data_IF_390820561169
#
_entry.id   IF_390820561169
#
_cell.length_a   1.000
_cell.length_b   1.000
_cell.length_c   1.000
_cell.angle_alpha   90.00
_cell.angle_beta   90.00
_cell.angle_gamma   90.00
#
_symmetry.space_group_name_H-M   'P 1'
#
loop_
_entity.id
_entity.type
_entity.pdbx_description
1 polymer ?
#
# COMPACT_ATOMS: atom_id res chain seq x y z
N UNK A 1 3.76 -23.80 1.53
CA UNK A 1 3.66 -21.78 2.20
C UNK A 1 5.73 -21.83 1.72
N UNK A 2 5.55 -20.76 1.70
CA UNK A 2 7.24 -20.38 1.10
C UNK A 2 7.40 -20.31 2.86
N UNK A 3 8.73 -21.03 2.55
CA UNK A 3 9.86 -20.70 3.93
C UNK A 3 10.18 -19.20 3.59
N UNK A 4 10.07 -18.65 4.92
CA UNK A 4 10.33 -16.66 5.54
C UNK A 4 11.72 -16.52 5.25
N UNK A 5 12.12 -17.91 5.86
CA UNK A 5 13.81 -18.11 5.79
C UNK A 5 14.65 -18.32 3.82
N UNK A 6 13.73 -18.06 3.02
CA UNK A 6 14.29 -18.42 1.73
C UNK A 6 13.23 -16.89 0.87
N UNK A 7 12.79 -16.65 1.72
CA UNK A 7 12.63 -15.09 0.52
C UNK A 7 13.43 -14.54 0.52
N UNK A 8 13.88 -13.24 -0.40
CA UNK A 8 14.68 -12.33 -0.81
C UNK A 8 14.42 -11.33 0.14
N UNK A 9 15.66 -10.45 0.85
CA UNK A 9 15.25 -9.20 1.57
C UNK A 9 16.29 -8.58 0.96
N UNK A 10 15.12 -7.40 0.88
CA UNK A 10 15.24 -6.30 0.61
C UNK A 10 16.04 -5.75 1.73
N UNK A 11 17.53 -5.28 1.26
CA UNK A 11 18.23 -4.69 1.99
C UNK A 11 18.01 -3.18 2.47
N UNK A 12 18.77 -2.36 3.59
CA UNK A 12 18.70 -1.42 3.66
C UNK A 12 19.11 -0.21 2.24
N UNK A 13 19.90 -0.78 2.03
CA UNK A 13 20.36 0.00 0.62
C UNK A 13 19.83 -0.46 -1.03
N UNK A 14 19.30 -1.64 -1.06
CA UNK A 14 18.04 -1.68 -1.60
C UNK A 14 16.80 -0.68 -1.80
N UNK A 15 16.24 -0.37 -0.51
CA UNK A 15 15.53 0.44 0.09
C UNK A 15 15.97 1.64 -0.47
N UNK A 16 16.74 2.28 -0.17
CA UNK A 16 17.35 3.47 -0.14
C UNK A 16 17.64 3.96 -1.91
N UNK A 17 17.84 2.74 -2.61
CA UNK A 17 17.87 2.81 -3.82
C UNK A 17 16.95 3.35 -4.93
N UNK A 18 15.65 3.21 -4.27
CA UNK A 18 14.37 3.05 -4.40
C UNK A 18 13.23 4.60 -4.08
N UNK A 19 13.87 5.18 -3.13
CA UNK A 19 13.51 6.08 -2.25
C UNK A 19 12.87 5.90 -1.29
N UNK A 20 12.78 4.18 -0.48
CA UNK A 20 12.37 4.18 0.85
C UNK A 20 13.13 4.62 1.75
N UNK A 21 12.52 4.38 3.15
CA UNK A 21 13.06 4.36 4.22
C UNK A 21 13.77 3.53 5.04
N UNK A 22 15.18 3.70 5.49
CA UNK A 22 16.33 2.77 5.85
C UNK A 22 15.97 1.25 6.67
N UNK A 23 14.14 1.72 6.99
CA UNK A 23 14.14 0.34 8.18
C UNK A 23 13.96 -1.10 8.10
N UNK A 24 14.36 -1.21 6.77
CA UNK A 24 14.45 -2.68 5.86
C UNK A 24 15.05 -3.32 5.36
N UNK A 25 16.08 -4.29 6.86
CA UNK A 25 16.79 -5.66 6.53
C UNK A 25 15.89 -6.52 7.21
N UNK A 26 14.90 -6.69 6.03
CA UNK A 26 13.75 -7.70 6.83
C UNK A 26 13.02 -9.13 5.06
N UNK A 27 12.89 -9.70 5.54
CA UNK A 27 12.62 -10.95 4.10
C UNK A 27 11.55 -10.49 3.96
N UNK A 28 11.40 -10.16 2.41
CA UNK A 28 9.85 -9.75 1.28
C UNK A 28 9.70 -10.86 0.96
N UNK A 29 8.11 -10.79 0.53
CA UNK A 29 7.88 -11.85 0.22
C UNK A 29 7.01 -10.97 -1.71
N UNK A 30 7.81 -11.33 -2.55
CA UNK A 30 7.18 -10.66 -3.82
C UNK A 30 6.09 -11.43 -4.10
N UNK A 31 5.02 -10.80 -4.89
CA UNK A 31 3.65 -11.05 -5.38
C UNK A 31 3.57 -10.61 -6.68
N UNK A 32 3.61 -10.95 -7.98
CA UNK A 32 2.87 -10.61 -9.05
C UNK A 32 1.47 -10.18 -8.91
N UNK A 33 0.30 -9.34 -8.92
CA UNK A 33 -0.59 -9.29 -9.00
C UNK A 33 -1.25 -9.31 -10.42
N UNK A 34 -2.11 -9.72 -10.80
CA UNK A 34 -2.60 -10.38 -11.94
C UNK A 34 -3.47 -9.08 -12.83
N UNK A 35 -4.02 -9.16 -13.60
CA UNK A 35 -4.92 -8.50 -14.41
C UNK A 35 -6.28 -8.84 -13.33
N UNK A 36 -6.90 -7.46 -13.35
CA UNK A 36 -8.46 -7.93 -12.73
C UNK A 36 -8.29 -7.14 -11.51
N UNK A 37 -9.15 -7.86 -10.40
CA UNK A 37 -9.36 -7.31 -9.54
C UNK A 37 -8.49 -8.93 -8.43
N UNK A 38 -8.11 -8.33 -7.70
CA UNK A 38 -7.09 -9.01 -6.73
C UNK A 38 -6.82 -8.61 -4.85
N UNK A 39 -6.71 -9.38 -4.45
CA UNK A 39 -6.57 -9.26 -2.81
C UNK A 39 -5.61 -10.08 -2.44
N UNK A 40 -4.52 -9.13 -1.36
CA UNK A 40 -3.53 -9.96 -0.81
C UNK A 40 -4.12 -9.31 0.64
N UNK A 41 -3.95 -10.34 1.85
CA UNK A 41 -4.44 -9.93 3.38
C UNK A 41 -3.12 -10.84 4.34
N UNK A 42 -2.94 -9.99 4.77
CA UNK A 42 -2.03 -10.13 6.33
C UNK A 42 -2.25 -10.23 7.43
N UNK A 43 -2.17 -10.86 8.27
CA UNK A 43 -2.35 -11.20 10.07
C UNK A 43 -1.45 -11.06 10.41
N UNK A 44 -1.13 -9.97 11.79
CA UNK A 44 0.11 -10.66 13.06
C UNK A 44 -0.46 -12.06 13.57
N UNK A 45 0.98 -12.30 14.33
CA UNK A 45 0.60 -13.43 15.21
C UNK A 45 -0.60 -13.16 16.29
N UNK A 46 -0.61 -11.44 16.70
CA UNK A 46 -1.26 -11.02 17.70
C UNK A 46 -3.15 -10.58 17.36
N UNK A 47 -3.53 -11.41 15.64
CA UNK A 47 -4.65 -11.31 15.16
C UNK A 47 -4.77 -10.41 14.32
N UNK A 48 -4.16 -9.00 14.48
CA UNK A 48 -4.52 -8.00 14.00
C UNK A 48 -4.27 -7.92 12.20
N UNK A 49 -5.24 -7.32 11.47
CA UNK A 49 -5.12 -8.10 10.19
C UNK A 49 -5.61 -6.72 9.42
N UNK A 50 -4.88 -6.45 8.18
CA UNK A 50 -4.24 -6.14 6.90
C UNK A 50 -4.96 -6.23 5.54
N UNK A 51 -6.09 -5.75 5.11
CA UNK A 51 -6.29 -6.14 3.35
C UNK A 51 -6.33 -5.05 2.91
N UNK A 52 -5.15 -5.65 1.75
CA UNK A 52 -5.09 -4.49 0.30
C UNK A 52 -5.77 -5.20 -0.80
N UNK A 53 -6.75 -4.48 -1.21
CA UNK A 53 -7.29 -5.10 -2.74
C UNK A 53 -6.98 -3.95 -3.72
N UNK A 54 -6.52 -4.56 -4.72
CA UNK A 54 -6.01 -3.72 -6.11
C UNK A 54 -6.91 -4.30 -6.76
N UNK A 55 -7.39 -3.01 -7.11
CA UNK A 55 -8.68 -2.76 -8.26
C UNK A 55 -8.43 -2.31 -9.58
N UNK A 56 -9.37 -3.00 -10.58
CA UNK A 56 -9.15 -2.21 -11.74
C UNK A 56 -10.35 -0.92 -11.84
N UNK A 57 -10.07 0.39 -13.33
CA UNK A 57 -10.64 0.72 -13.98
C UNK A 57 -11.47 0.23 -14.87
N UNK A 58 -10.87 -0.84 -15.23
CA UNK A 58 -10.81 -1.07 -16.84
C UNK A 58 -11.41 -2.59 -16.60
N UNK A 59 -11.96 -3.90 -17.01
CA UNK A 59 -12.42 -4.94 -16.75
C UNK A 59 -11.31 -5.87 -17.25
N UNK A 60 -10.66 -6.69 -16.90
CA UNK A 60 -9.49 -7.53 -17.10
C UNK A 60 -8.04 -6.52 -17.38
N UNK A 61 -7.99 -5.00 -16.66
CA UNK A 61 -6.88 -4.28 -16.97
C UNK A 61 -6.02 -4.85 -15.46
N UNK A 62 -4.56 -4.03 -15.87
CA UNK A 62 -3.63 -4.01 -14.78
C UNK A 62 -4.46 -3.24 -13.71
N UNK A 63 -4.29 -3.68 -12.39
CA UNK A 63 -4.90 -2.88 -11.05
C UNK A 63 -4.04 -1.20 -11.29
N UNK A 64 -5.23 -0.62 -10.90
CA UNK A 64 -4.81 1.12 -10.99
C UNK A 64 -5.14 2.18 -9.97
N UNK A 65 -5.39 1.28 -8.34
CA UNK A 65 -5.76 1.66 -7.12
C UNK A 65 -5.17 0.47 -6.35
N UNK A 66 -4.99 0.97 -4.99
CA UNK A 66 -4.74 0.01 -3.84
C UNK A 66 -6.01 0.52 -2.63
N UNK A 67 -6.91 -0.48 -2.52
CA UNK A 67 -8.02 -0.33 -1.25
C UNK A 67 -7.16 -0.44 0.46
N UNK A 68 -6.57 -0.07 1.32
CA UNK A 68 -6.47 -0.41 1.90
C UNK A 68 -7.38 -0.45 3.25
N UNK A 69 -7.60 -1.34 3.71
CA UNK A 69 -8.41 -1.45 5.19
C UNK A 69 -7.82 -2.47 6.55
N UNK A 70 -7.80 -1.69 7.41
CA UNK A 70 -7.34 -1.95 9.32
C UNK A 70 -8.97 -2.67 9.55
N UNK A 71 -8.64 -3.89 9.86
CA UNK A 71 -9.72 -4.38 10.20
C UNK A 71 -9.92 -4.43 11.81
N UNK A 72 -8.81 -4.07 12.67
CA UNK A 72 -8.84 -3.86 13.98
C UNK A 72 -8.54 -3.53 15.21
N UNK A 73 -8.96 -2.23 14.65
CA UNK A 73 -8.91 -1.05 15.21
C UNK A 73 -9.63 -1.22 16.93
N UNK A 74 -11.02 -1.83 16.51
CA UNK A 74 -12.34 -1.45 17.63
C UNK A 74 -13.15 -0.46 17.48
N UNK A 75 -12.98 0.31 16.52
CA UNK A 75 -13.82 1.85 16.09
C UNK A 75 -14.81 1.19 15.06
N UNK A 76 -15.90 2.61 14.89
CA UNK A 76 -16.39 2.25 13.95
C UNK A 76 -17.47 3.89 13.44
N UNK A 77 -17.65 4.26 12.55
CA UNK A 77 -18.53 5.38 11.56
C UNK A 77 -20.01 4.60 11.07
N UNK A 78 -20.57 5.54 11.48
CA UNK A 78 -21.89 4.98 10.24
C UNK A 78 -21.56 5.17 8.74
N UNK A 79 -21.82 4.16 7.79
CA UNK A 79 -21.80 4.69 6.15
C UNK A 79 -23.16 5.03 5.57
N UNK A 80 -22.82 5.16 4.16
CA UNK A 80 -24.13 5.56 3.38
C UNK A 80 -25.19 4.64 3.10
N UNK A 81 -24.55 3.50 3.27
CA UNK A 81 -25.71 2.43 3.13
C UNK A 81 -26.42 1.92 4.31
N UNK A 82 -26.21 2.65 5.62
CA UNK A 82 -27.18 2.61 6.59
C UNK A 82 -26.38 1.54 7.48
N UNK A 83 -25.07 1.16 7.22
CA UNK A 83 -24.23 0.28 8.39
C UNK A 83 -23.23 1.17 8.64
N UNK A 84 -22.71 0.69 9.18
CA UNK A 84 -20.99 0.99 10.12
C UNK A 84 -20.15 0.29 9.45
N UNK A 85 -18.90 1.26 9.01
CA UNK A 85 -17.63 1.12 8.80
C UNK A 85 -16.47 0.90 9.88
N UNK A 86 -15.75 -0.25 10.13
CA UNK A 86 -14.45 0.20 10.56
C UNK A 86 -13.73 1.12 10.59
N UNK A 87 -13.25 1.66 11.60
CA UNK A 87 -11.91 2.81 11.24
C UNK A 87 -10.83 2.48 11.58
N UNK A 88 -9.50 3.22 11.35
CA UNK A 88 -8.46 3.42 11.71
C UNK A 88 -7.26 4.14 11.96
N UNK A 89 -6.53 4.36 12.40
CA UNK A 89 -4.94 5.57 12.15
C UNK A 89 -4.28 5.17 11.25
N UNK A 90 -3.75 6.52 10.65
CA UNK A 90 -3.25 6.37 8.85
C UNK A 90 -2.48 7.77 9.63
N UNK A 91 -1.38 7.96 8.82
CA UNK A 91 0.04 8.88 9.09
C UNK A 91 0.17 8.60 7.65
N UNK A 92 0.58 9.72 6.74
CA UNK A 92 1.32 9.78 6.29
C UNK A 92 2.58 10.73 6.18
N UNK A 93 3.69 10.86 5.78
CA UNK A 93 4.87 11.13 5.59
C UNK A 93 5.54 11.86 4.52
N UNK A 94 5.72 13.23 5.29
CA UNK A 94 6.21 14.16 3.47
C UNK A 94 8.03 14.20 3.88
N UNK A 95 8.10 15.49 2.57
CA UNK A 95 9.73 15.76 2.95
C UNK A 95 9.85 16.47 4.68
N UNK A 96 11.26 15.27 5.02
CA UNK A 96 11.56 16.36 6.32
C UNK A 96 10.87 15.49 7.51
N UNK A 97 9.99 14.47 7.02
CA UNK A 97 9.71 13.36 8.10
C UNK A 97 8.14 14.46 8.24
N UNK A 98 7.48 15.45 7.87
CA UNK A 98 6.31 15.80 7.61
C UNK A 98 5.15 15.19 7.80
N UNK A 99 4.99 15.15 8.81
CA UNK A 99 2.93 14.67 8.43
C UNK A 99 1.82 15.42 7.80
N UNK A 100 1.74 14.56 7.10
CA UNK A 100 0.64 15.94 5.68
C UNK A 100 -0.77 15.30 6.23
N UNK A 101 -0.80 14.26 6.81
CA UNK A 101 -2.25 13.74 7.25
C UNK A 101 -1.76 13.02 8.26
N UNK A 102 -2.69 12.69 9.54
CA UNK A 102 -2.68 12.41 10.68
C UNK A 102 -4.21 12.17 11.43
N UNK A 103 -4.43 10.98 10.84
CA UNK A 103 -5.84 10.57 11.12
C UNK A 103 -6.23 11.07 12.67
N UNK A 104 -4.97 10.22 13.82
CA UNK A 104 -5.16 10.53 15.48
C UNK A 104 -5.41 11.65 15.62
N UNK A 105 -5.10 12.83 15.14
CA UNK A 105 -5.91 14.52 15.31
C UNK A 105 -7.03 14.95 15.22
N UNK A 106 -7.54 13.57 14.45
CA UNK A 106 -9.18 13.48 14.07
C UNK A 106 -10.34 13.07 14.69
N UNK A 107 -11.33 14.06 14.86
CA UNK A 107 -12.46 13.66 15.80
C UNK A 107 -13.18 11.77 14.84
N UNK A 108 -13.90 11.63 15.80
CA UNK A 108 -14.17 10.30 15.59
C UNK A 108 -15.01 9.87 14.23
N UNK A 109 -15.95 11.03 13.69
CA UNK A 109 -16.93 10.88 12.79
C UNK A 109 -15.89 11.45 11.15
N UNK A 110 -14.41 12.10 11.19
CA UNK A 110 -13.57 12.28 10.66
C UNK A 110 -12.57 11.52 10.23
N UNK A 111 -12.44 9.96 11.26
CA UNK A 111 -11.51 8.95 11.20
C UNK A 111 -11.92 8.57 9.58
N UNK A 112 -10.47 8.35 8.88
CA UNK A 112 -10.62 7.39 7.66
C UNK A 112 -11.15 5.76 8.04
N UNK A 113 -11.71 4.88 7.04
CA UNK A 113 -12.77 4.03 7.11
C UNK A 113 -11.95 3.06 5.94
N UNK A 114 -11.29 3.75 5.09
CA UNK A 114 -10.80 3.11 3.88
C UNK A 114 -9.30 4.02 3.63
N UNK A 115 -8.63 3.75 3.09
CA UNK A 115 -7.30 4.46 2.45
C UNK A 115 -7.20 4.08 1.22
N UNK A 116 -7.04 4.90 0.54
CA UNK A 116 -7.02 4.46 -1.76
C UNK A 116 -5.44 4.97 -1.67
N UNK A 117 -5.03 4.49 -2.25
CA UNK A 117 -3.42 4.68 -3.26
C UNK A 117 -3.40 4.38 -4.52
N UNK A 118 -3.71 5.36 -4.90
CA UNK A 118 -3.75 5.40 -6.89
C UNK A 118 -2.25 5.43 -7.21
N UNK A 119 -2.83 4.42 -8.13
CA UNK A 119 -1.52 3.99 -8.76
C UNK A 119 -1.19 4.54 -10.58
N UNK A 120 -0.25 5.76 -10.37
CA UNK A 120 -0.28 6.50 -11.63
C UNK A 120 0.14 5.35 -12.71
N UNK A 121 -0.15 6.10 -13.77
CA UNK A 121 0.18 5.41 -15.37
C UNK A 121 1.69 4.83 -15.04
N UNK A 122 1.81 3.63 -15.71
CA UNK A 122 3.41 3.61 -15.80
C UNK A 122 4.27 4.23 -16.79
N UNK A 123 5.19 4.41 -15.64
CA UNK A 123 6.56 5.77 -16.73
C UNK A 123 6.80 4.99 -17.70
N UNK A 124 7.17 4.74 -18.87
CA UNK A 124 7.83 4.14 -20.21
C UNK A 124 8.74 5.13 -20.53
N UNK A 125 10.16 4.20 -19.69
CA UNK A 125 11.10 4.74 -20.32
C UNK A 125 11.23 5.57 -21.30
N UNK A 126 11.59 6.59 -21.46
CA UNK A 126 11.91 7.57 -23.17
C UNK A 126 13.05 6.61 -23.95
N UNK A 127 12.63 6.06 -24.72
CA UNK A 127 14.02 5.65 -25.89
C UNK A 127 15.10 6.15 -25.59
N UNK A 128 16.26 5.57 -25.47
CA UNK A 128 17.41 5.61 -24.88
C UNK A 128 18.17 6.10 -26.64
N UNK A 129 17.75 7.01 -26.97
CA UNK A 129 18.66 8.04 -28.42
C UNK A 129 19.77 6.65 -28.34
N UNK A 130 19.69 5.96 -28.72
CA UNK A 130 22.07 5.82 -29.38
C UNK A 130 22.41 6.97 -29.52
N UNK A 131 23.03 7.36 -29.43
CA UNK A 131 24.27 8.69 -29.83
C UNK A 131 25.36 7.59 -30.91
N UNK A 132 24.67 6.85 -32.18
CA UNK A 132 25.80 6.71 -32.88
C UNK A 132 26.51 7.82 -33.15
N UNK A 133 28.15 7.85 -32.87
CA UNK A 133 28.91 8.57 -33.36
C UNK A 133 29.31 9.15 -34.55
N UNK A 134 29.64 10.36 -34.97
CA UNK A 134 30.04 10.64 -35.98
C UNK A 134 31.77 11.01 -35.74
#
# INVERSE_FOLDING_TARGET
MADITQLPVITAADAESIGFARFNDVPTLPIDIPDGNFTISAKTTDGRRITFFFGEYKRGSPPSFVDIQYHDNGTRIANANGGTSPTFDMLTIGLGGRNVFDSRRLGPDDKPSIAVILMGEPTVPAPQHDTAAG
#
